data_IF_841044997888
#
_entry.id   IF_841044997888
#
_cell.length_a   1.000
_cell.length_b   1.000
_cell.length_c   1.000
_cell.angle_alpha   90.00
_cell.angle_beta   90.00
_cell.angle_gamma   90.00
#
_symmetry.space_group_name_H-M   'P 1'
#
loop_
_entity.id
_entity.type
_entity.pdbx_description
1 polymer ?
#
# COMPACT_ATOMS: atom_id res chain seq x y z
N UNK A 1 17.25 -6.43 9.91
CA UNK A 1 16.56 -6.94 9.17
C UNK A 1 15.31 -6.30 9.29
N UNK A 2 15.05 -5.26 8.51
CA UNK A 2 14.23 -4.83 9.03
C UNK A 2 13.17 -5.02 7.75
N UNK A 3 11.72 -4.86 8.02
CA UNK A 3 10.17 -5.41 7.36
C UNK A 3 9.88 -4.17 6.08
N UNK A 4 10.19 -3.64 5.60
CA UNK A 4 10.06 -2.64 4.52
C UNK A 4 8.88 -3.13 3.85
N UNK A 5 7.74 -2.10 3.24
CA UNK A 5 6.98 -2.63 2.39
C UNK A 5 7.29 -3.30 0.96
N UNK A 6 8.43 -2.12 0.20
CA UNK A 6 9.15 -2.85 -0.93
C UNK A 6 9.87 -4.53 -0.86
N UNK A 7 10.09 -4.98 0.35
CA UNK A 7 10.41 -6.84 0.89
C UNK A 7 8.95 -7.42 0.26
N UNK A 8 7.89 -6.59 1.36
CA UNK A 8 6.50 -7.43 0.68
C UNK A 8 5.95 -7.62 -0.87
N UNK A 9 6.46 -6.75 -0.83
CA UNK A 9 6.04 -5.82 -3.01
C UNK A 9 6.81 -7.33 -3.49
N UNK A 10 7.96 -7.57 -3.55
CA UNK A 10 8.87 -7.99 -3.96
C UNK A 10 8.60 -9.92 -3.54
N UNK A 11 8.02 -9.94 -2.57
CA UNK A 11 7.69 -11.35 -2.21
C UNK A 11 6.32 -11.99 -2.93
N UNK A 12 5.59 -10.83 -2.84
CA UNK A 12 4.46 -10.83 -4.07
C UNK A 12 4.40 -11.05 -5.45
N UNK A 13 5.46 -10.32 -5.87
CA UNK A 13 5.83 -10.55 -7.11
C UNK A 13 6.72 -11.73 -7.37
N UNK A 14 7.01 -12.14 -6.76
CA UNK A 14 8.11 -13.86 -6.91
C UNK A 14 7.08 -14.77 -6.72
N UNK A 15 5.72 -14.92 -5.99
CA UNK A 15 5.05 -16.03 -5.26
C UNK A 15 3.76 -15.33 -6.85
N UNK A 16 3.84 -14.53 -6.68
CA UNK A 16 2.38 -14.37 -8.13
C UNK A 16 2.77 -14.40 -9.85
N UNK A 17 4.62 -14.50 -9.69
CA UNK A 17 4.80 -14.16 -10.91
C UNK A 17 5.17 -13.24 -11.57
N UNK A 18 3.70 -12.12 -11.56
CA UNK A 18 3.62 -10.94 -12.06
C UNK A 18 4.46 -10.41 -12.30
N UNK A 19 4.37 -10.35 -14.04
CA UNK A 19 5.53 -9.07 -14.68
C UNK A 19 4.67 -7.98 -14.65
N UNK A 20 3.36 -7.41 -13.79
CA UNK A 20 2.51 -5.94 -14.24
C UNK A 20 3.09 -5.37 -12.87
N UNK A 21 2.54 -3.86 -13.22
CA UNK A 21 3.12 -2.86 -12.10
C UNK A 21 2.20 -3.36 -11.08
N UNK A 22 2.63 -3.67 -9.92
CA UNK A 22 2.17 -3.63 -8.25
C UNK A 22 1.91 -2.02 -7.59
N UNK A 23 0.29 -2.02 -7.84
CA UNK A 23 -0.18 -1.04 -7.09
C UNK A 23 -0.25 -0.61 -5.67
N UNK A 24 0.80 -0.17 -5.04
CA UNK A 24 0.08 -0.78 -3.27
C UNK A 24 -1.12 0.21 -2.80
N UNK A 25 -1.76 -0.16 -2.40
CA UNK A 25 -3.02 0.51 -2.04
C UNK A 25 -2.92 0.70 -0.17
N UNK A 26 -3.10 1.43 0.73
CA UNK A 26 -2.96 1.53 1.98
C UNK A 26 -4.39 1.72 2.26
N UNK A 27 -4.44 0.90 3.05
CA UNK A 27 -6.17 1.19 3.90
C UNK A 27 -5.96 1.59 5.75
N UNK A 28 -6.35 2.75 6.33
CA UNK A 28 -5.81 2.76 7.53
C UNK A 28 -7.37 3.46 7.92
N UNK A 29 -7.34 4.02 9.03
CA UNK A 29 -8.14 4.84 10.18
C UNK A 29 -8.20 6.24 9.71
N UNK A 30 -7.06 6.62 10.14
CA UNK A 30 -6.64 8.16 9.86
C UNK A 30 -5.74 9.03 8.49
N UNK A 31 -5.81 7.85 7.52
CA UNK A 31 -5.07 7.67 6.43
C UNK A 31 -3.41 7.47 6.31
N UNK A 32 -2.63 7.85 5.67
CA UNK A 32 -1.04 7.75 5.84
C UNK A 32 -0.92 9.03 5.94
N UNK A 33 0.17 8.92 6.89
CA UNK A 33 0.78 10.92 6.81
C UNK A 33 1.79 10.78 5.62
N UNK A 34 2.07 11.64 4.51
CA UNK A 34 2.74 12.50 3.73
C UNK A 34 3.92 12.86 4.25
N UNK A 35 5.04 11.59 3.72
CA UNK A 35 6.65 11.69 4.13
C UNK A 35 7.16 11.33 3.50
N UNK A 36 8.59 11.61 2.83
CA UNK A 36 9.92 11.39 2.38
C UNK A 36 9.73 9.67 2.00
N UNK A 37 9.57 8.88 2.84
CA UNK A 37 9.37 7.16 2.77
C UNK A 37 7.80 6.74 2.60
N UNK A 38 6.59 7.98 1.99
CA UNK A 38 5.52 7.25 2.06
C UNK A 38 5.55 7.89 0.57
N UNK A 39 6.31 9.11 -0.27
CA UNK A 39 6.10 9.74 -1.71
C UNK A 39 6.95 8.75 -2.33
N UNK A 40 6.00 8.01 -3.45
CA UNK A 40 6.40 7.45 -4.31
C UNK A 40 6.56 5.74 -3.96
N UNK A 41 6.27 5.35 -2.71
CA UNK A 41 5.40 3.72 -2.22
C UNK A 41 4.24 4.02 -2.72
N UNK A 42 3.81 4.76 -1.77
CA UNK A 42 1.74 4.14 -1.96
C UNK A 42 1.36 5.01 -2.89
N UNK A 43 0.64 3.57 -4.05
CA UNK A 43 0.19 4.70 -5.23
C UNK A 43 -1.26 5.71 -4.96
N UNK A 44 -2.15 4.76 -3.38
CA UNK A 44 -3.44 5.42 -2.71
C UNK A 44 -3.32 4.97 -1.55
N UNK A 45 -4.30 5.92 -0.94
CA UNK A 45 -4.66 5.76 0.73
C UNK A 45 -6.27 5.80 0.57
N UNK A 46 -7.19 4.72 1.19
CA UNK A 46 -8.07 4.78 1.36
C UNK A 46 -8.21 4.76 3.40
N UNK A 47 -9.30 5.53 3.73
CA UNK A 47 -10.06 5.18 4.80
C UNK A 47 -11.09 4.37 5.30
N UNK A 48 -11.68 4.25 6.44
CA UNK A 48 -12.67 3.55 6.90
C UNK A 48 -14.16 4.32 6.49
N UNK A 49 -13.91 5.55 6.22
CA UNK A 49 -14.67 6.87 5.50
C UNK A 49 -15.24 6.21 4.05
N UNK A 50 -14.44 5.90 3.01
CA UNK A 50 -13.75 5.45 1.85
C UNK A 50 -14.90 3.95 1.87
N UNK A 51 -14.25 3.71 2.50
CA UNK A 51 -14.93 1.61 2.65
C UNK A 51 -16.51 1.38 3.36
N UNK A 52 -17.44 2.60 3.68
CA UNK A 52 -18.33 2.19 4.65
C UNK A 52 -19.19 3.67 4.56
N UNK A 53 -19.45 3.82 3.13
CA UNK A 53 -20.31 5.04 2.91
C UNK A 53 -21.51 4.34 3.29
N UNK A 54 -22.32 4.68 3.90
CA UNK A 54 -23.95 4.55 4.26
C UNK A 54 -24.63 3.49 5.68
N UNK A 55 -23.27 3.57 6.42
CA UNK A 55 -23.68 2.87 7.84
C UNK A 55 -24.05 3.80 8.65
#
# INVERSE_FOLDING_TARGET
MTMDYRNKMAAFKEASRTRKQIFLTMITTFGVKQNQYSLGLVDASLTVDDLFVGL
#
